data_IF_898393832304
#
_entry.id   IF_898393832304
#
_cell.length_a   1.000
_cell.length_b   1.000
_cell.length_c   1.000
_cell.angle_alpha   90.00
_cell.angle_beta   90.00
_cell.angle_gamma   90.00
#
_symmetry.space_group_name_H-M   'P 1'
#
loop_
_entity.id
_entity.type
_entity.pdbx_description
1 polymer ?
#
# COMPACT_ATOMS: atom_id res chain seq x y z
N UNK A 1 10.04 -14.80 -16.44
CA UNK A 1 8.70 -14.87 -15.74
C UNK A 1 7.98 -13.33 -16.46
N UNK A 2 8.95 -12.33 -15.57
CA UNK A 2 8.63 -11.12 -15.49
C UNK A 2 8.12 -10.79 -16.90
N UNK A 3 9.56 -10.74 -18.44
CA UNK A 3 9.08 -10.66 -19.47
C UNK A 3 8.06 -11.11 -20.00
N UNK A 4 7.73 -12.74 -20.07
CA UNK A 4 6.43 -13.10 -20.08
C UNK A 4 5.20 -12.53 -19.92
N UNK A 5 5.00 -12.05 -18.56
CA UNK A 5 3.90 -11.53 -18.17
C UNK A 5 3.99 -10.27 -18.58
N UNK A 6 5.06 -9.61 -18.96
CA UNK A 6 5.08 -8.35 -20.03
C UNK A 6 4.46 -8.23 -21.52
N UNK A 7 5.01 -9.17 -21.80
CA UNK A 7 4.38 -9.70 -23.15
C UNK A 7 2.82 -9.81 -23.03
N UNK A 8 2.29 -10.24 -22.29
CA UNK A 8 1.08 -10.91 -22.59
C UNK A 8 -0.08 -9.25 -22.33
N UNK A 9 0.77 -8.46 -21.24
CA UNK A 9 0.20 -7.21 -20.98
C UNK A 9 0.01 -6.31 -22.53
N UNK A 10 1.32 -6.25 -23.24
CA UNK A 10 1.27 -5.17 -23.88
C UNK A 10 0.44 -6.39 -25.26
N UNK A 11 0.14 -7.43 -25.40
CA UNK A 11 -0.66 -7.67 -26.48
C UNK A 11 -2.36 -7.67 -26.29
N UNK A 12 -2.58 -7.47 -24.79
CA UNK A 12 -3.65 -6.97 -24.75
C UNK A 12 -4.22 -5.68 -24.04
N UNK A 13 -2.88 -4.65 -24.42
CA UNK A 13 -3.17 -2.95 -24.33
C UNK A 13 -3.45 -3.11 -22.60
N UNK A 14 -3.15 -3.43 -22.04
CA UNK A 14 -3.05 -3.15 -20.46
C UNK A 14 -2.20 -2.80 -19.80
N UNK A 15 -1.04 -2.03 -20.22
CA UNK A 15 -0.07 -1.11 -19.63
C UNK A 15 -0.11 -0.14 -19.00
N UNK A 16 -1.21 0.75 -19.54
CA UNK A 16 -1.85 1.85 -18.74
C UNK A 16 -3.02 1.83 -17.74
N UNK A 17 -3.27 0.55 -17.42
CA UNK A 17 -4.35 0.20 -16.31
C UNK A 17 -4.39 -0.51 -15.18
N UNK A 18 -2.63 -0.64 -15.33
CA UNK A 18 -2.02 -1.69 -14.18
C UNK A 18 -0.69 -1.27 -13.09
N UNK A 19 -0.66 -1.12 -11.99
CA UNK A 19 0.74 -0.99 -10.72
C UNK A 19 1.05 -2.56 -11.04
N UNK A 20 1.92 -2.51 -11.41
CA UNK A 20 3.48 -3.80 -11.43
C UNK A 20 3.84 -3.47 -10.01
N UNK A 21 4.64 -4.65 -9.36
CA UNK A 21 5.08 -4.30 -8.99
C UNK A 21 5.57 -5.62 -7.50
N UNK A 22 6.81 -5.68 -7.09
CA UNK A 22 7.03 -6.61 -5.94
C UNK A 22 7.85 -6.09 -4.86
N UNK A 23 7.42 -6.80 -3.59
CA UNK A 23 8.03 -5.82 -2.43
C UNK A 23 9.52 -6.62 -1.75
N UNK A 24 10.22 -7.33 -2.35
CA UNK A 24 11.44 -7.59 -2.86
C UNK A 24 11.98 -7.18 -3.86
N UNK A 25 13.41 -6.46 -3.66
CA UNK A 25 13.82 -5.28 -4.35
C UNK A 25 14.72 -5.87 -5.21
N UNK A 26 15.05 -7.02 -5.59
CA UNK A 26 15.52 -7.37 -6.61
C UNK A 26 14.47 -7.72 -7.79
N UNK A 27 13.57 -8.23 -7.80
CA UNK A 27 12.45 -8.02 -8.48
C UNK A 27 12.25 -6.69 -9.12
N UNK A 28 12.23 -5.50 -8.34
CA UNK A 28 11.64 -4.20 -8.37
C UNK A 28 12.43 -3.63 -9.63
N UNK A 29 13.99 -3.85 -9.09
CA UNK A 29 14.99 -3.44 -9.88
C UNK A 29 14.77 -4.33 -11.19
N UNK A 30 14.38 -5.57 -11.83
CA UNK A 30 14.07 -6.08 -13.07
C UNK A 30 13.13 -5.54 -13.75
N UNK A 31 11.79 -5.28 -12.55
CA UNK A 31 10.49 -4.91 -13.71
C UNK A 31 10.46 -3.25 -14.40
N UNK A 32 11.85 -2.21 -13.54
CA UNK A 32 12.09 -1.08 -14.06
C UNK A 32 13.15 -0.78 -14.98
N UNK A 33 13.89 -2.40 -15.46
CA UNK A 33 14.63 -2.34 -16.33
C UNK A 33 13.99 -2.66 -17.37
N UNK A 34 12.96 -3.58 -17.52
CA UNK A 34 11.78 -4.02 -18.43
C UNK A 34 11.21 -2.64 -18.93
N UNK A 35 10.48 -2.10 -18.51
CA UNK A 35 9.59 -0.78 -18.91
C UNK A 35 9.65 0.53 -18.01
N UNK A 36 10.00 1.11 -17.62
CA UNK A 36 9.48 2.25 -16.25
C UNK A 36 8.85 3.04 -16.37
N UNK A 37 7.84 2.97 -17.47
CA UNK A 37 6.51 3.89 -17.90
C UNK A 37 5.53 3.17 -17.61
N UNK A 38 5.66 2.14 -16.84
CA UNK A 38 4.47 1.67 -15.95
C UNK A 38 4.35 1.55 -14.85
N UNK A 39 3.41 2.46 -13.94
CA UNK A 39 3.24 2.72 -13.01
C UNK A 39 3.17 1.36 -11.42
N UNK A 40 3.78 1.89 -10.65
CA UNK A 40 4.50 0.97 -9.34
C UNK A 40 4.44 0.73 -8.39
N UNK A 41 3.97 -0.07 -7.23
CA UNK A 41 4.07 0.11 -6.30
C UNK A 41 5.28 -0.09 -5.36
N UNK A 42 5.51 0.78 -4.37
CA UNK A 42 6.57 0.39 -3.26
C UNK A 42 6.97 -0.61 -3.01
N UNK A 43 8.35 -1.17 -3.26
CA UNK A 43 9.00 -2.25 -2.49
C UNK A 43 8.94 -2.22 -1.07
N UNK A 44 9.51 -3.34 -0.36
CA UNK A 44 9.69 -3.18 1.32
C UNK A 44 10.68 -2.22 1.98
N UNK A 45 11.54 -1.69 0.75
CA UNK A 45 12.87 -1.30 1.46
C UNK A 45 12.56 0.50 1.06
N UNK A 46 11.27 0.59 0.12
CA UNK A 46 10.80 1.97 0.10
C UNK A 46 9.98 2.22 0.79
N UNK A 47 9.44 1.44 1.33
CA UNK A 47 8.21 1.62 2.67
C UNK A 47 9.42 1.99 4.12
N UNK A 48 9.97 0.99 3.87
CA UNK A 48 11.26 1.30 5.10
C UNK A 48 11.61 2.72 5.03
N UNK A 49 12.13 2.92 4.27
CA UNK A 49 12.84 4.64 4.00
C UNK A 49 11.59 5.74 3.86
N UNK A 50 10.42 5.39 3.70
CA UNK A 50 9.34 6.40 3.40
C UNK A 50 8.69 6.45 5.06
N UNK A 51 8.31 5.55 5.50
CA UNK A 51 8.22 5.52 6.93
C UNK A 51 9.07 6.16 7.85
N UNK A 52 10.66 5.87 7.58
CA UNK A 52 11.40 6.53 8.66
C UNK A 52 11.69 7.98 8.36
N UNK A 53 11.61 8.46 7.01
CA UNK A 53 11.59 9.82 6.61
C UNK A 53 10.31 10.69 7.19
N UNK A 54 9.20 9.72 7.02
CA UNK A 54 8.29 10.68 7.27
C UNK A 54 8.16 10.78 9.04
N UNK A 55 8.74 9.74 9.38
CA UNK A 55 9.10 9.73 11.71
C UNK A 55 9.89 10.85 12.07
N UNK A 56 10.97 11.31 10.80
CA UNK A 56 12.27 11.58 11.30
C UNK A 56 11.26 13.66 10.68
N UNK A 57 10.46 13.70 9.77
CA UNK A 57 9.99 14.64 9.54
C UNK A 57 10.91 15.39 8.07
N UNK A 58 11.48 14.44 7.71
CA UNK A 58 12.22 14.37 6.46
C UNK A 58 11.52 14.20 5.11
N UNK A 59 10.43 13.69 4.71
CA UNK A 59 9.55 13.32 3.80
C UNK A 59 9.41 14.39 2.76
N UNK A 60 9.35 16.39 2.85
CA UNK A 60 9.23 16.71 2.07
C UNK A 60 10.84 17.20 1.38
N UNK A 61 11.63 16.43 1.94
CA UNK A 61 13.19 16.55 1.27
C UNK A 61 13.71 15.48 0.64
N UNK A 62 12.62 14.09 0.17
CA UNK A 62 12.94 13.24 -0.26
C UNK A 62 12.23 13.05 -1.75
N UNK A 63 12.93 12.38 -2.66
CA UNK A 63 12.65 12.17 -3.81
C UNK A 63 11.53 10.53 -3.67
N UNK A 64 10.45 10.57 -4.36
CA UNK A 64 9.79 8.98 -4.36
C UNK A 64 9.28 8.38 -5.47
N UNK A 65 10.42 7.37 -5.67
CA UNK A 65 10.28 6.96 -6.83
C UNK A 65 9.66 5.93 -7.38
N UNK A 66 8.48 6.08 -6.89
CA UNK A 66 7.41 4.79 -6.78
C UNK A 66 6.09 5.81 -6.67
N UNK A 67 4.34 4.63 -7.31
CA UNK A 67 3.74 5.94 -7.46
C UNK A 67 2.47 5.51 -6.34
N UNK A 68 2.64 3.66 -6.22
CA UNK A 68 1.84 3.63 -5.45
C UNK A 68 2.41 2.88 -3.96
N UNK A 69 1.74 3.72 -2.72
CA UNK A 69 1.88 2.97 -1.53
C UNK A 69 1.34 1.91 -0.68
N UNK A 70 1.59 0.88 -0.55
CA UNK A 70 0.57 0.04 -0.03
C UNK A 70 1.04 -0.08 1.39
N UNK A 71 0.11 0.39 2.33
CA UNK A 71 0.13 0.63 3.74
C UNK A 71 -0.76 -0.42 4.59
N UNK A 72 -0.28 -0.78 5.30
CA UNK A 72 -0.55 -2.14 6.28
C UNK A 72 -1.42 -1.55 6.97
N UNK A 73 -2.73 -1.56 7.35
CA UNK A 73 -3.44 -1.36 8.08
C UNK A 73 -3.91 -2.38 9.20
N UNK A 74 -3.54 -1.91 10.39
CA UNK A 74 -4.00 -2.50 11.74
C UNK A 74 -5.60 -2.75 12.29
N UNK A 75 -5.94 -3.87 11.90
CA UNK A 75 -6.83 -4.44 12.41
C UNK A 75 -7.43 -5.79 13.20
N UNK A 76 -8.27 -6.51 13.32
CA UNK A 76 -8.13 -7.95 13.77
C UNK A 76 -7.63 -9.47 13.04
N UNK A 77 -8.13 -8.79 11.56
CA UNK A 77 -7.59 -9.83 10.53
C UNK A 77 -6.13 -10.00 11.01
N UNK A 78 -5.48 -9.03 10.61
CA UNK A 78 -4.01 -8.99 10.85
C UNK A 78 -3.21 -9.60 12.05
N UNK A 79 -4.08 -9.51 13.34
CA UNK A 79 -3.44 -9.90 14.20
C UNK A 79 -4.00 -11.13 14.43
N UNK A 80 -4.84 -12.02 14.15
CA UNK A 80 -5.15 -13.43 13.65
C UNK A 80 -4.50 -13.73 12.97
N UNK A 81 -3.76 -13.04 11.97
CA UNK A 81 -2.74 -14.06 10.67
C UNK A 81 -1.44 -14.63 11.32
N UNK A 82 -1.32 -15.78 10.93
CA UNK A 82 -0.27 -17.20 10.99
C UNK A 82 0.82 -15.79 11.05
N UNK A 83 1.60 -15.81 11.61
CA UNK A 83 3.14 -15.19 11.10
C UNK A 83 3.63 -16.03 10.58
N UNK A 84 4.31 -15.36 9.42
CA UNK A 84 5.62 -16.45 8.53
C UNK A 84 6.29 -17.02 9.36
N UNK A 85 6.37 -18.53 8.61
CA UNK A 85 7.76 -19.43 9.24
C UNK A 85 9.33 -18.54 9.45
N UNK A 86 9.40 -19.01 10.77
CA UNK A 86 11.32 -18.16 10.85
C UNK A 86 10.87 -17.12 12.14
N UNK A 87 9.37 -16.57 11.89
CA UNK A 87 9.22 -15.17 12.51
C UNK A 87 9.01 -15.25 14.37
N UNK A 88 9.99 -14.90 14.84
CA UNK A 88 9.75 -14.87 16.47
C UNK A 88 8.64 -14.14 16.96
N UNK A 89 7.77 -14.49 18.36
CA UNK A 89 6.54 -14.12 18.49
C UNK A 89 7.26 -12.46 19.40
N UNK A 90 8.50 -12.37 20.22
CA UNK A 90 8.79 -11.16 20.01
C UNK A 90 8.82 -9.93 18.67
N UNK A 91 9.63 -10.69 17.43
CA UNK A 91 9.66 -9.23 16.10
C UNK A 91 8.32 -9.59 15.72
N UNK A 92 7.38 -10.61 15.54
CA UNK A 92 5.80 -10.59 15.26
C UNK A 92 4.74 -9.24 16.46
N UNK A 93 5.58 -9.16 17.70
CA UNK A 93 4.37 -8.45 18.58
C UNK A 93 5.20 -6.63 18.68
N UNK A 94 6.43 -6.81 17.91
CA UNK A 94 6.95 -5.37 17.51
C UNK A 94 6.23 -4.70 16.05
N UNK A 95 6.50 -5.56 15.12
CA UNK A 95 5.56 -5.81 14.30
C UNK A 95 4.27 -4.95 13.75
N UNK A 96 3.59 -5.78 14.66
CA UNK A 96 1.78 -5.46 15.09
C UNK A 96 1.49 -4.11 15.82
N UNK A 97 2.87 -3.64 16.79
CA UNK A 97 2.87 -2.64 17.49
C UNK A 97 3.47 -1.36 16.60
N UNK A 98 3.93 -1.42 15.44
CA UNK A 98 4.61 -0.11 14.70
C UNK A 98 3.33 -0.54 13.52
N UNK A 99 2.61 -1.40 12.94
CA UNK A 99 1.83 -1.27 12.22
C UNK A 99 0.48 -0.30 12.90
N UNK A 100 0.21 -1.06 13.91
CA UNK A 100 -1.14 0.25 14.80
C UNK A 100 -0.74 1.45 15.24
N UNK A 101 0.99 1.71 15.39
CA UNK A 101 0.85 2.95 15.41
C UNK A 101 1.07 3.93 14.66
N UNK A 102 1.56 3.29 13.10
CA UNK A 102 1.54 3.94 11.76
C UNK A 102 -0.08 3.92 11.58
N UNK A 103 -0.77 3.03 12.13
CA UNK A 103 -2.34 3.11 11.65
C UNK A 103 -2.71 4.54 12.29
N UNK A 104 -2.92 4.72 12.98
CA UNK A 104 -2.80 6.06 14.36
C UNK A 104 -2.40 7.09 13.13
N UNK A 105 -0.76 7.68 12.88
CA UNK A 105 -0.52 8.37 12.78
C UNK A 105 0.18 8.88 11.03
N UNK A 106 -0.57 7.79 10.47
CA UNK A 106 -0.36 7.88 9.10
C UNK A 106 -1.20 9.30 8.29
N UNK A 107 -2.53 9.65 8.36
CA UNK A 107 -3.08 10.48 7.71
C UNK A 107 -2.05 11.94 7.14
N UNK A 108 -1.55 12.40 7.97
CA UNK A 108 -0.52 13.70 7.69
C UNK A 108 0.19 12.90 5.83
N UNK A 109 0.87 11.67 6.60
CA UNK A 109 1.63 11.23 5.47
C UNK A 109 1.14 10.78 4.32
N UNK A 110 0.03 10.08 4.14
CA UNK A 110 -0.93 10.14 3.15
C UNK A 110 -1.37 11.24 2.44
N UNK A 111 -1.89 12.03 2.87
CA UNK A 111 -2.39 13.56 2.97
C UNK A 111 -1.21 14.48 1.73
N UNK A 112 -0.11 13.89 2.26
CA UNK A 112 1.37 14.85 1.98
C UNK A 112 1.40 13.73 0.51
N UNK A 113 1.50 12.38 0.18
CA UNK A 113 1.57 11.44 -0.91
C UNK A 113 0.78 11.94 -1.68
N UNK A 114 -0.94 12.14 -1.26
CA UNK A 114 -1.66 12.31 -2.28
C UNK A 114 -1.34 13.86 -3.17
N UNK A 115 -0.78 14.73 -2.40
CA UNK A 115 -0.43 15.82 -3.07
C UNK A 115 0.72 15.89 -3.58
N UNK A 116 1.39 14.97 -4.15
CA UNK A 116 2.36 14.63 -4.39
C UNK A 116 2.25 13.60 -5.78
N UNK A 117 0.73 13.03 -6.11
CA UNK A 117 0.67 12.64 -7.24
C UNK A 117 0.75 10.63 -6.66
N UNK A 118 0.73 10.74 -5.67
CA UNK A 118 1.17 9.36 -5.09
C UNK A 118 -0.02 8.67 -4.44
N UNK A 119 -0.65 7.76 -5.12
CA UNK A 119 -1.78 6.83 -4.82
C UNK A 119 -1.37 5.91 -3.28
N UNK A 120 -3.00 6.33 -2.47
CA UNK A 120 -2.23 4.92 -1.05
C UNK A 120 -3.53 4.09 -1.26
N UNK A 121 -3.15 2.72 -0.88
CA UNK A 121 -3.97 1.76 -0.62
C UNK A 121 -3.66 1.24 0.83
N UNK A 122 -5.13 1.04 1.43
CA UNK A 122 -4.88 0.36 2.43
C UNK A 122 -5.09 -1.01 2.66
N UNK A 123 -4.45 -2.13 3.09
CA UNK A 123 -4.53 -3.17 3.06
C UNK A 123 -4.61 -4.46 4.42
N UNK A 124 -4.92 -5.40 4.67
CA UNK A 124 -6.76 -6.07 3.56
C UNK A 124 -7.40 -5.31 4.95
N UNK A 125 -8.38 -5.16 4.12
CA UNK A 125 -10.14 -4.41 5.42
C UNK A 125 -11.02 -5.18 4.96
N UNK A 126 -11.55 -6.21 5.49
CA UNK A 126 -12.80 -7.08 5.65
C UNK A 126 -13.78 -6.92 6.81
N UNK A 127 -13.84 -5.98 7.52
CA UNK A 127 -14.67 -5.61 8.61
C UNK A 127 -15.44 -4.17 7.99
N UNK A 128 -16.18 -3.92 8.31
CA UNK A 128 -17.26 -3.08 7.68
C UNK A 128 -16.72 -1.97 8.52
N UNK A 129 -16.74 -1.84 10.02
CA UNK A 129 -15.58 -0.57 10.33
C UNK A 129 -14.61 -0.56 10.23
N UNK A 130 -13.94 -1.09 9.84
CA UNK A 130 -12.59 -0.79 9.39
C UNK A 130 -13.15 -0.20 8.06
N UNK A 131 -13.54 -0.51 6.99
CA UNK A 131 -13.96 0.26 5.88
C UNK A 131 -14.18 1.47 5.96
N UNK A 132 -14.99 1.72 6.76
CA UNK A 132 -15.89 2.66 7.26
C UNK A 132 -14.50 3.91 7.92
N UNK A 133 -13.93 3.23 8.97
CA UNK A 133 -12.63 4.08 9.52
C UNK A 133 -11.83 4.65 8.15
N UNK A 134 -11.27 3.63 7.46
CA UNK A 134 -10.66 4.67 6.05
C UNK A 134 -11.11 5.33 5.14
N UNK A 135 -12.21 5.29 4.94
CA UNK A 135 -13.23 6.40 4.26
C UNK A 135 -13.20 7.70 5.42
N UNK A 136 -12.66 7.55 6.57
CA UNK A 136 -12.74 9.06 7.31
C UNK A 136 -11.12 9.43 7.30
N UNK A 137 -10.04 8.92 6.68
CA UNK A 137 -8.48 9.44 6.49
C UNK A 137 -8.75 10.17 5.46
N UNK A 138 -8.08 11.53 5.91
CA UNK A 138 -7.76 12.41 4.66
C UNK A 138 -6.37 12.01 3.63
N UNK A 139 -6.80 12.18 2.22
CA UNK A 139 -6.27 11.74 1.43
C UNK A 139 -6.86 11.00 0.43
N UNK A 140 -8.22 10.13 1.17
CA UNK A 140 -9.06 9.55 0.62
C UNK A 140 -7.88 8.43 -0.14
N UNK A 141 -7.51 7.23 0.47
CA UNK A 141 -7.06 6.20 0.19
C UNK A 141 -7.54 5.38 -0.13
N UNK A 142 -7.29 4.59 -1.39
CA UNK A 142 -8.10 3.37 -1.90
C UNK A 142 -7.90 2.17 -0.68
N UNK A 143 -8.72 1.30 -1.06
CA UNK A 143 -8.60 0.18 0.05
C UNK A 143 -8.66 -1.19 -0.55
N UNK A 144 -7.86 -2.46 -0.14
CA UNK A 144 -7.78 -3.50 -0.63
C UNK A 144 -8.77 -4.31 0.30
N UNK A 145 -9.82 -5.09 -0.35
CA UNK A 145 -10.75 -5.65 0.36
C UNK A 145 -11.19 -6.94 -0.61
N UNK A 146 -11.88 -8.18 0.42
CA UNK A 146 -12.41 -9.48 0.09
C UNK A 146 -14.05 -9.15 -0.25
N UNK A 147 -14.74 -7.86 0.36
CA UNK A 147 -15.79 -7.73 0.58
C UNK A 147 -16.27 -6.34 0.02
N UNK A 148 -16.33 -6.16 -1.53
CA UNK A 148 -15.93 -4.37 -2.60
C UNK A 148 -17.69 -4.49 -2.53
N UNK A 149 -18.51 -5.21 -2.54
CA UNK A 149 -19.97 -4.38 -2.29
C UNK A 149 -20.52 -3.94 -0.87
N UNK A 150 -19.68 -4.23 0.55
CA UNK A 150 -19.52 -3.74 1.61
C UNK A 150 -18.97 -2.32 1.26
N UNK A 151 -18.04 -1.88 0.74
CA UNK A 151 -17.60 -0.88 0.70
C UNK A 151 -18.08 0.17 -0.22
N UNK A 152 -18.63 -0.38 -1.33
CA UNK A 152 -18.76 0.09 -2.60
C UNK A 152 -20.29 1.14 -1.75
N UNK A 153 -21.32 0.11 -1.16
CA UNK A 153 -22.29 0.50 -0.40
C UNK A 153 -21.97 1.65 0.77
N UNK A 154 -20.56 1.55 1.25
CA UNK A 154 -20.50 2.66 2.34
C UNK A 154 -20.19 4.14 1.40
N UNK A 155 -19.38 3.66 0.22
CA UNK A 155 -19.01 4.93 -0.70
C UNK A 155 -20.22 5.67 -1.44
N UNK A 156 -21.72 5.04 -1.46
CA UNK A 156 -22.66 5.50 -1.82
C UNK A 156 -23.00 6.30 -0.84
N UNK A 157 -23.52 5.40 0.37
CA UNK A 157 -23.65 6.67 1.52
C UNK A 157 -23.58 7.93 2.12
N UNK A 158 -22.10 7.77 1.58
CA UNK A 158 -21.10 8.97 1.92
C UNK A 158 -21.44 10.29 1.09
N UNK A 159 -21.33 10.14 -0.13
CA UNK A 159 -21.74 10.70 -1.21
C UNK A 159 -22.92 10.85 -2.41
N UNK A 160 -24.11 10.40 -1.26
CA UNK A 160 -25.92 10.68 -1.63
C UNK A 160 -25.64 11.87 -0.80
#
# INVERSE_FOLDING_TARGET
MIEEAYKILKKYDMLDQIFWGSFKELHTQELIRVDQSIPRFASQKEITVMNLAYLLGFLPFISIPFDLYLSPFYNEGLVKTKPEEGISECKRSLGLALIRFMTLVSAPMISHLDKRGIDTMLWVLNDVEDLARALEIEGSPGVITDRPEAFISLLHKRYS
#
